data_IF_875994201648
#
_entry.id   IF_875994201648
#
_cell.length_a   1.000
_cell.length_b   1.000
_cell.length_c   1.000
_cell.angle_alpha   90.00
_cell.angle_beta   90.00
_cell.angle_gamma   90.00
#
_symmetry.space_group_name_H-M   'P 1'
#
loop_
_entity.id
_entity.type
_entity.pdbx_description
1 polymer ?
#
# COMPACT_ATOMS: atom_id res chain seq x y z
N UNK A 1 -14.39 -19.66 -3.70
CA UNK A 1 -13.46 -18.29 -3.87
C UNK A 1 -13.42 -17.31 -5.07
N UNK A 2 -13.67 -16.21 -5.00
CA UNK A 2 -14.28 -15.32 -6.06
C UNK A 2 -12.86 -15.13 -6.89
N UNK A 3 -13.17 -15.58 -7.70
CA UNK A 3 -11.67 -15.04 -8.86
C UNK A 3 -11.04 -13.84 -8.59
N UNK A 4 -11.27 -13.05 -8.09
CA UNK A 4 -11.53 -11.57 -8.22
C UNK A 4 -9.76 -10.94 -7.49
N UNK A 5 -9.71 -11.87 -6.07
CA UNK A 5 -8.28 -11.19 -5.69
C UNK A 5 -8.13 -12.51 -5.18
N UNK A 6 -6.65 -13.31 -5.56
CA UNK A 6 -6.43 -14.92 -5.65
C UNK A 6 -5.30 -14.96 -4.44
N UNK A 7 -4.81 -13.51 -3.40
CA UNK A 7 -4.26 -13.65 -2.60
C UNK A 7 -4.29 -14.94 -1.31
N UNK A 8 -3.73 -15.71 -2.19
CA UNK A 8 -3.61 -17.03 -0.62
C UNK A 8 -3.03 -16.97 0.26
N UNK A 9 -1.65 -16.37 0.51
CA UNK A 9 -1.26 -16.48 1.68
C UNK A 9 -1.97 -16.86 2.90
N UNK A 10 -1.72 -17.88 3.14
CA UNK A 10 -1.91 -17.88 4.74
C UNK A 10 -1.61 -17.44 5.90
N UNK A 11 -2.00 -15.93 5.96
CA UNK A 11 -1.34 -15.63 7.24
C UNK A 11 -1.92 -16.25 8.63
N UNK A 12 -1.30 -15.94 9.44
CA UNK A 12 -1.35 -17.21 10.66
C UNK A 12 -2.14 -16.22 11.81
N UNK A 13 -3.18 -15.37 11.74
CA UNK A 13 -3.66 -15.03 13.28
C UNK A 13 -4.05 -15.49 14.32
N UNK A 14 -4.66 -16.89 14.08
CA UNK A 14 -5.28 -17.97 15.38
C UNK A 14 -3.41 -18.23 15.93
N UNK A 15 -2.61 -18.55 15.27
CA UNK A 15 -0.99 -18.74 15.83
C UNK A 15 -0.59 -17.63 16.81
N UNK A 16 -0.51 -16.29 15.80
CA UNK A 16 -0.71 -14.85 16.42
C UNK A 16 -1.56 -15.14 17.96
N UNK A 17 -2.11 -14.86 17.78
CA UNK A 17 -3.31 -14.73 18.93
C UNK A 17 -2.95 -15.96 20.29
N UNK A 18 -2.74 -17.12 19.85
CA UNK A 18 -2.12 -18.00 21.28
C UNK A 18 -0.99 -17.47 21.47
N UNK A 19 0.34 -17.01 20.81
CA UNK A 19 0.99 -17.08 21.42
C UNK A 19 1.25 -15.60 22.35
N UNK A 20 0.38 -14.56 21.46
CA UNK A 20 0.38 -13.68 22.43
C UNK A 20 -0.57 -13.40 23.73
N UNK A 21 -1.20 -14.45 23.77
CA UNK A 21 -1.81 -14.27 24.94
C UNK A 21 -1.23 -15.39 25.94
N UNK A 22 -0.16 -16.49 25.35
CA UNK A 22 0.45 -17.46 26.15
C UNK A 22 1.73 -16.33 26.81
N UNK A 23 2.52 -15.17 26.39
CA UNK A 23 2.92 -14.61 26.60
C UNK A 23 2.12 -13.04 27.63
N UNK A 24 1.30 -12.95 28.09
CA UNK A 24 0.28 -12.03 28.52
C UNK A 24 0.28 -11.37 27.51
N UNK A 25 0.74 -10.88 26.11
CA UNK A 25 1.13 -9.62 25.47
C UNK A 25 -0.07 -9.12 24.63
N UNK A 26 -1.11 -9.64 24.71
CA UNK A 26 -2.30 -9.79 24.02
C UNK A 26 -2.99 -8.75 24.06
N UNK A 27 -3.47 -7.77 25.45
CA UNK A 27 -3.84 -6.26 25.22
C UNK A 27 -2.92 -5.30 24.85
N UNK A 28 -1.52 -5.14 24.59
CA UNK A 28 -1.06 -4.69 23.77
C UNK A 28 -0.80 -4.68 22.12
N UNK A 29 -1.14 -6.05 22.23
CA UNK A 29 -0.94 -6.27 20.50
C UNK A 29 -1.88 -7.25 20.00
N UNK A 30 -3.05 -6.50 21.02
CA UNK A 30 -4.78 -6.91 20.17
C UNK A 30 -5.09 -6.86 18.47
N UNK A 31 -4.41 -5.79 18.07
CA UNK A 31 -4.49 -5.53 16.79
C UNK A 31 -3.87 -6.27 15.85
N UNK A 32 -2.66 -6.89 15.99
CA UNK A 32 -1.94 -8.12 15.19
C UNK A 32 -2.81 -8.84 14.45
N UNK A 33 -3.13 -9.96 15.40
CA UNK A 33 -4.27 -11.01 14.87
C UNK A 33 -5.11 -10.41 13.94
N UNK A 34 -5.86 -8.82 14.27
CA UNK A 34 -6.96 -8.59 14.00
C UNK A 34 -6.91 -8.34 12.36
N UNK A 35 -5.88 -7.64 12.49
CA UNK A 35 -4.98 -7.11 11.56
C UNK A 35 -5.10 -7.78 10.11
N UNK A 36 -4.04 -9.10 10.91
CA UNK A 36 -3.43 -10.02 9.91
C UNK A 36 -5.06 -10.98 9.34
N UNK A 37 -6.34 -10.91 9.97
CA UNK A 37 -7.77 -11.34 9.57
C UNK A 37 -8.06 -10.25 8.81
N UNK A 38 -8.39 -9.15 8.92
CA UNK A 38 -8.82 -8.13 7.96
C UNK A 38 -7.87 -6.78 7.51
N UNK A 39 -6.90 -6.74 7.30
CA UNK A 39 -6.18 -6.06 7.25
C UNK A 39 -5.91 -4.97 8.28
N UNK A 40 -4.65 -4.18 8.03
CA UNK A 40 -4.14 -3.61 9.06
C UNK A 40 -4.87 -1.98 8.80
N UNK A 41 -5.18 -1.36 9.78
CA UNK A 41 -6.09 0.13 9.83
C UNK A 41 -4.52 1.17 9.72
N UNK A 42 -4.09 2.00 8.94
CA UNK A 42 -3.13 3.04 8.35
C UNK A 42 -3.42 4.46 9.16
N UNK A 43 -4.72 4.71 9.84
CA UNK A 43 -5.31 5.72 10.34
C UNK A 43 -5.53 6.77 9.33
N UNK A 44 -5.60 6.71 8.05
CA UNK A 44 -6.18 7.60 7.17
C UNK A 44 -7.78 7.53 6.97
N UNK A 45 -8.54 8.08 8.25
CA UNK A 45 -9.80 7.92 8.18
C UNK A 45 -10.52 9.38 8.22
N UNK A 46 -11.25 9.33 7.26
CA UNK A 46 -11.98 10.60 7.09
C UNK A 46 -11.47 11.07 5.31
N UNK A 47 -10.86 10.39 4.73
CA UNK A 47 -10.47 10.68 3.20
C UNK A 47 -11.24 9.92 2.21
N UNK A 48 -11.46 10.07 1.40
CA UNK A 48 -11.95 9.58 -0.04
C UNK A 48 -11.59 10.57 -1.61
N UNK A 49 -10.73 9.79 -2.13
CA UNK A 49 -10.17 9.21 -3.75
C UNK A 49 -11.58 9.67 -4.59
N UNK A 50 -11.47 10.75 -4.83
CA UNK A 50 -12.52 11.35 -5.87
C UNK A 50 -12.58 11.03 -7.75
N UNK A 51 -11.11 10.25 -7.83
CA UNK A 51 -10.87 9.75 -9.13
C UNK A 51 -9.19 9.11 -8.92
N UNK A 52 -9.16 8.20 -10.11
CA UNK A 52 -8.15 7.30 -9.92
C UNK A 52 -7.33 8.00 -10.86
N UNK A 53 -5.98 7.85 -9.98
CA UNK A 53 -4.68 8.40 -10.66
C UNK A 53 -3.55 7.47 -10.47
N UNK A 54 -3.00 7.40 -11.68
CA UNK A 54 -2.42 6.07 -12.08
C UNK A 54 -1.00 6.82 -12.75
N UNK A 55 0.10 7.60 -11.98
CA UNK A 55 1.31 8.12 -12.09
C UNK A 55 2.62 6.87 -12.97
N UNK A 56 3.30 7.81 -14.38
CA UNK A 56 4.32 7.19 -14.86
C UNK A 56 5.26 6.80 -13.89
N UNK A 57 5.81 5.22 -14.35
CA UNK A 57 6.99 4.73 -13.16
C UNK A 57 8.11 5.35 -13.85
N UNK A 58 9.06 5.53 -13.17
CA UNK A 58 10.23 6.36 -13.23
C UNK A 58 11.24 5.74 -14.08
N UNK A 59 11.09 4.36 -14.53
CA UNK A 59 12.02 3.32 -15.05
C UNK A 59 11.56 3.84 -16.90
N UNK A 60 12.78 3.71 -17.42
CA UNK A 60 12.15 4.11 -18.92
C UNK A 60 12.78 2.95 -19.72
N UNK A 61 13.31 2.16 -19.54
CA UNK A 61 14.14 0.47 -20.24
C UNK A 61 13.17 -0.14 -20.42
N UNK A 62 13.39 -1.29 -20.99
CA UNK A 62 12.64 -2.10 -21.58
C UNK A 62 13.62 -3.62 -20.49
N UNK A 63 14.57 -3.22 -20.37
CA UNK A 63 15.39 -3.73 -19.23
C UNK A 63 15.21 -4.08 -17.93
N UNK A 64 15.25 -2.73 -17.44
CA UNK A 64 14.14 -2.45 -16.18
C UNK A 64 12.69 -3.13 -15.70
N UNK A 65 11.87 -2.48 -16.72
CA UNK A 65 10.83 -3.27 -17.08
C UNK A 65 10.55 -5.01 -16.89
N UNK A 66 11.84 -5.69 -17.55
CA UNK A 66 11.45 -6.66 -17.39
C UNK A 66 11.85 -7.32 -15.47
N UNK A 67 13.00 -6.63 -15.20
CA UNK A 67 13.74 -6.85 -14.06
C UNK A 67 11.69 -6.67 -12.84
N UNK A 68 11.40 -6.23 -13.23
CA UNK A 68 9.94 -5.38 -12.54
C UNK A 68 9.07 -7.00 -12.76
N UNK A 69 9.05 -7.28 -13.98
CA UNK A 69 8.12 -8.52 -13.84
C UNK A 69 8.57 -9.40 -13.66
N UNK A 70 9.70 -9.75 -13.65
CA UNK A 70 10.52 -11.27 -12.92
C UNK A 70 9.86 -11.03 -11.38
N UNK A 71 10.29 -10.02 -10.57
CA UNK A 71 10.02 -10.30 -9.06
C UNK A 71 8.48 -10.61 -9.07
N UNK A 72 7.67 -9.46 -9.60
CA UNK A 72 6.14 -9.78 -9.66
C UNK A 72 5.64 -11.16 -9.55
N UNK A 73 5.96 -11.22 -10.71
CA UNK A 73 5.70 -12.49 -11.38
C UNK A 73 5.68 -13.59 -10.27
N UNK A 74 6.77 -14.05 -9.77
CA UNK A 74 7.26 -14.83 -8.62
C UNK A 74 6.60 -14.50 -7.64
N UNK A 75 5.77 -13.43 -7.01
CA UNK A 75 5.22 -12.90 -5.82
C UNK A 75 3.85 -13.60 -5.94
N UNK A 76 3.42 -13.38 -7.24
CA UNK A 76 2.06 -13.79 -7.96
C UNK A 76 2.08 -15.25 -8.25
N UNK A 77 3.21 -16.17 -8.68
CA UNK A 77 2.84 -17.82 -8.27
C UNK A 77 3.25 -18.23 -7.19
N UNK A 78 3.76 -17.09 -6.07
CA UNK A 78 3.44 -17.89 -4.34
C UNK A 78 2.29 -17.57 -4.01
N UNK A 79 1.56 -16.89 -4.76
CA UNK A 79 0.24 -16.55 -4.08
C UNK A 79 0.09 -15.16 -3.20
N UNK A 80 1.34 -14.52 -3.26
CA UNK A 80 1.37 -13.29 -2.24
C UNK A 80 1.01 -11.99 -2.80
N UNK A 81 0.96 -11.93 -4.15
CA UNK A 81 0.09 -10.97 -4.73
C UNK A 81 -0.81 -11.40 -5.74
N UNK A 82 -1.77 -10.25 -5.89
CA UNK A 82 -3.18 -10.81 -7.21
C UNK A 82 -2.03 -10.20 -8.41
N UNK A 83 -2.48 -11.73 -9.70
CA UNK A 83 -2.18 -11.01 -11.24
C UNK A 83 -2.54 -9.17 -11.26
N UNK A 84 -1.55 -8.53 -12.17
CA UNK A 84 -2.06 -7.46 -12.83
C UNK A 84 -4.03 -7.13 -13.19
N UNK A 85 -4.10 -6.21 -13.19
CA UNK A 85 -4.92 -5.94 -13.43
C UNK A 85 -5.29 -4.71 -14.64
N UNK A 86 -6.14 -4.44 -15.78
CA UNK A 86 -6.49 -3.72 -16.25
C UNK A 86 -7.00 -2.55 -15.10
N UNK A 87 -6.67 -1.18 -15.49
CA UNK A 87 -7.35 -0.28 -14.44
C UNK A 87 -8.51 -0.46 -14.86
N UNK A 88 -9.54 0.05 -15.62
CA UNK A 88 -10.84 0.18 -15.38
C UNK A 88 -11.25 -1.37 -14.75
N UNK A 89 -10.95 -2.21 -14.77
CA UNK A 89 -11.35 -3.35 -14.17
C UNK A 89 -11.21 -3.03 -12.69
N UNK A 90 -10.13 -2.87 -12.26
CA UNK A 90 -9.51 -2.64 -10.69
C UNK A 90 -10.26 -1.57 -10.23
N UNK A 91 -10.65 -0.30 -10.83
CA UNK A 91 -11.58 0.92 -10.37
C UNK A 91 -12.64 0.22 -10.54
N UNK A 92 -13.49 -0.52 -11.02
CA UNK A 92 -14.67 -0.91 -10.72
C UNK A 92 -14.65 -1.80 -9.55
N UNK A 93 -13.72 -2.43 -9.24
CA UNK A 93 -13.70 -3.90 -7.86
C UNK A 93 -12.80 -2.95 -6.98
N UNK A 94 -13.04 -1.88 -6.85
CA UNK A 94 -12.05 -1.54 -5.46
C UNK A 94 -12.16 0.21 -5.27
N UNK A 95 -13.12 0.94 -6.35
CA UNK A 95 -13.49 1.89 -6.50
C UNK A 95 -12.53 3.09 -6.67
N UNK A 96 -12.24 4.78 -6.92
CA UNK A 96 -11.13 4.98 -7.28
C UNK A 96 -9.51 4.85 -6.58
N UNK A 97 -8.54 4.99 -7.06
CA UNK A 97 -7.53 4.01 -6.40
C UNK A 97 -6.16 5.15 -6.96
N UNK A 98 -5.05 5.22 -5.97
CA UNK A 98 -4.41 5.86 -6.08
C UNK A 98 -2.51 5.00 -6.36
N UNK A 99 -1.63 4.65 -7.56
CA UNK A 99 -0.59 4.28 -7.34
C UNK A 99 0.48 4.67 -7.29
N UNK A 100 1.69 4.32 -7.12
CA UNK A 100 2.73 5.02 -6.44
C UNK A 100 3.66 4.85 -7.50
N UNK A 101 4.47 5.38 -8.46
CA UNK A 101 5.56 5.23 -9.34
C UNK A 101 6.60 3.83 -8.48
N UNK A 102 6.78 3.10 -10.04
CA UNK A 102 7.93 2.45 -10.03
C UNK A 102 9.40 2.49 -10.18
N UNK A 103 10.52 2.71 -9.62
CA UNK A 103 12.05 2.74 -10.06
C UNK A 103 12.68 1.30 -9.89
N UNK A 104 13.55 1.38 -10.51
CA UNK A 104 14.48 0.45 -10.55
C UNK A 104 16.12 0.92 -9.78
N UNK A 105 16.78 0.52 -9.20
CA UNK A 105 17.85 0.85 -8.60
C UNK A 105 19.03 0.03 -8.98
N UNK A 106 19.87 0.30 -9.38
CA UNK A 106 21.06 -0.79 -9.32
C UNK A 106 21.56 -0.72 -8.18
N UNK A 107 22.08 -1.79 -7.68
CA UNK A 107 22.72 -1.83 -6.21
C UNK A 107 24.69 -2.58 -6.71
N UNK A 108 24.40 -3.22 -7.45
CA UNK A 108 26.14 -3.41 -7.83
C UNK A 108 25.59 -4.21 -9.21
N UNK A 109 26.96 -4.50 -9.68
CA UNK A 109 26.94 -5.35 -11.08
C UNK A 109 25.97 -6.23 -11.20
N UNK A 110 25.07 -6.55 -11.63
CA UNK A 110 24.00 -7.89 -11.89
C UNK A 110 22.94 -7.77 -10.81
N UNK A 111 22.77 -6.64 -9.77
CA UNK A 111 21.97 -6.77 -8.68
C UNK A 111 21.13 -5.48 -8.25
N UNK A 112 19.79 -5.46 -8.56
CA UNK A 112 18.46 -4.49 -9.04
C UNK A 112 17.37 -4.30 -7.77
N UNK A 113 17.48 -3.18 -7.16
CA UNK A 113 16.50 -3.21 -6.18
C UNK A 113 15.20 -2.36 -7.12
N UNK A 114 13.90 -2.33 -6.90
CA UNK A 114 12.70 -2.14 -7.26
C UNK A 114 12.52 -1.16 -5.99
N UNK A 115 12.28 0.15 -6.38
CA UNK A 115 11.45 0.90 -4.94
C UNK A 115 10.20 1.18 -5.50
N UNK A 116 9.01 1.27 -5.07
CA UNK A 116 7.70 1.82 -4.80
C UNK A 116 8.01 3.38 -4.27
N UNK A 117 7.82 3.93 -5.12
CA UNK A 117 7.93 5.57 -4.77
C UNK A 117 6.78 6.15 -3.65
N UNK A 118 6.56 5.93 -2.88
CA UNK A 118 5.16 6.08 -1.83
C UNK A 118 5.62 7.84 -1.68
N UNK A 119 6.49 8.53 -2.27
CA UNK A 119 6.69 10.04 -1.82
C UNK A 119 6.41 10.50 -3.39
N UNK A 120 6.00 10.39 -3.87
CA UNK A 120 5.39 10.93 -5.34
C UNK A 120 4.77 12.01 -5.18
N UNK A 121 5.26 12.92 -5.94
CA UNK A 121 4.51 14.22 -6.02
C UNK A 121 4.76 15.27 -4.54
N UNK A 122 5.71 16.30 -4.47
CA UNK A 122 5.68 17.32 -3.46
C UNK A 122 4.81 18.01 -2.97
N UNK A 123 4.43 17.96 -1.79
CA UNK A 123 3.72 19.64 -1.90
C UNK A 123 4.25 20.88 -2.08
N UNK A 124 3.31 21.80 -2.13
CA UNK A 124 3.86 22.68 -2.96
C UNK A 124 4.26 23.41 -1.46
N UNK A 125 5.27 24.16 -0.89
CA UNK A 125 6.17 24.55 0.01
C UNK A 125 5.17 25.43 0.86
N UNK A 126 3.70 25.33 1.12
CA UNK A 126 3.08 26.52 1.86
C UNK A 126 1.29 25.59 1.63
N UNK A 127 1.95 24.17 2.10
CA UNK A 127 0.33 23.45 2.09
C UNK A 127 0.16 23.53 3.86
N UNK A 128 -0.73 24.13 4.39
CA UNK A 128 -0.75 24.15 5.70
C UNK A 128 -1.69 22.97 6.00
N UNK A 129 -1.45 21.50 6.63
CA UNK A 129 -2.37 21.12 6.35
C UNK A 129 -3.23 21.18 8.05
N UNK A 130 -4.28 21.60 7.54
CA UNK A 130 -5.30 21.81 8.62
C UNK A 130 -5.84 20.35 8.97
N UNK A 131 -5.25 19.83 10.11
CA UNK A 131 -6.67 18.24 10.60
C UNK A 131 -7.75 18.81 10.72
N UNK A 132 -8.80 17.69 9.57
CA UNK A 132 -10.02 17.41 9.54
C UNK A 132 -10.93 17.49 10.87
N UNK A 133 -11.88 17.92 11.19
CA UNK A 133 -12.77 17.71 12.25
C UNK A 133 -13.56 16.65 12.29
N UNK A 134 -13.97 15.48 12.72
CA UNK A 134 -14.51 14.20 12.95
C UNK A 134 -15.81 14.40 11.84
N UNK A 135 -16.07 14.69 11.35
CA UNK A 135 -17.51 15.00 10.83
C UNK A 135 -17.96 15.30 9.17
N UNK A 136 -16.96 15.69 8.58
CA UNK A 136 -16.86 15.76 7.03
C UNK A 136 -15.38 14.85 6.47
N UNK A 137 -16.33 14.19 5.76
CA UNK A 137 -15.16 13.80 4.46
C UNK A 137 -14.27 14.29 3.68
N UNK A 138 -13.18 14.26 3.65
CA UNK A 138 -12.12 15.38 2.58
C UNK A 138 -11.65 14.60 1.47
N UNK A 139 -11.81 15.09 0.14
CA UNK A 139 -10.97 14.57 -0.93
C UNK A 139 -9.65 15.11 -0.65
N UNK A 140 -9.06 13.50 -0.89
CA UNK A 140 -7.77 13.57 -1.00
C UNK A 140 -7.33 13.93 -2.62
N UNK A 141 -6.98 14.64 -3.13
CA UNK A 141 -6.74 15.52 -4.19
C UNK A 141 -5.21 14.30 -4.93
N UNK A 142 -5.40 13.13 -5.18
CA UNK A 142 -4.10 12.08 -5.95
C UNK A 142 -2.92 12.63 -6.42
N UNK A 143 -3.15 14.42 -7.41
CA UNK A 143 -2.01 14.89 -7.83
C UNK A 143 -1.40 15.75 -7.18
N UNK A 144 -1.75 15.95 -5.92
CA UNK A 144 -1.13 17.38 -4.77
C UNK A 144 -1.32 16.35 -3.35
N UNK A 145 -1.71 15.56 -2.93
CA UNK A 145 -1.97 15.28 -1.57
C UNK A 145 -1.34 14.00 -1.62
N UNK A 146 -0.47 14.13 -0.44
CA UNK A 146 0.81 12.89 -0.46
C UNK A 146 0.44 12.21 0.57
N UNK A 147 0.73 10.71 0.44
CA UNK A 147 -0.16 9.93 1.57
C UNK A 147 0.87 9.92 3.18
N UNK A 148 2.07 10.05 2.77
CA UNK A 148 2.58 10.13 4.27
C UNK A 148 2.48 11.45 4.89
N UNK A 149 1.61 12.59 4.11
CA UNK A 149 1.36 13.89 4.85
C UNK A 149 0.23 14.12 5.74
N UNK A 150 -0.77 12.44 5.55
CA UNK A 150 -1.79 12.37 5.89
C UNK A 150 -1.92 11.24 6.93
N UNK A 151 -1.14 10.66 7.28
CA UNK A 151 -0.66 9.53 8.01
C UNK A 151 -0.13 10.12 9.38
N UNK A 152 -0.55 9.38 10.36
CA UNK A 152 -0.10 9.86 11.65
C UNK A 152 0.95 9.54 12.34
N UNK A 153 1.99 10.19 12.25
CA UNK A 153 3.17 9.70 13.10
C UNK A 153 3.52 9.10 14.52
N UNK A 154 2.52 10.18 15.42
CA UNK A 154 2.56 9.47 16.68
C UNK A 154 1.49 8.38 16.87
N UNK A 155 0.57 7.64 15.80
CA UNK A 155 0.16 6.75 15.43
C UNK A 155 0.75 5.18 14.77
N UNK A 156 1.68 5.23 14.04
CA UNK A 156 2.80 5.16 13.50
C UNK A 156 4.21 5.61 13.44
N UNK A 157 4.28 5.33 14.83
CA UNK A 157 5.92 5.30 15.09
C UNK A 157 7.04 4.59 14.06
N UNK A 158 7.81 5.51 12.96
CA UNK A 158 9.04 4.56 12.46
C UNK A 158 9.81 3.86 13.20
#
# INVERSE_FOLDING_TARGET
>A
MSKTFPIITHLKPEEWLATLSTLSLLKHYSDVPAGLRKGFHISITNYYLPHTFIPNNHFTTEAEASIIYAKFSQKVELGCLSPPYNSTTLERLIRPFHTAPLAVVKQKPGKFHIVINHSFLKPPPSYNFTLPTPTTSMPMIPETTFINSVIDSDEFPC
#
